data_IF_409590143232
#
_entry.id   IF_409590143232
#
_cell.length_a   1.000
_cell.length_b   1.000
_cell.length_c   1.000
_cell.angle_alpha   90.00
_cell.angle_beta   90.00
_cell.angle_gamma   90.00
#
_symmetry.space_group_name_H-M   'P 1'
#
loop_
_entity.id
_entity.type
_entity.pdbx_description
1 polymer ?
#
# COMPACT_ATOMS: atom_id res chain seq x y z
N UNK A 1 -0.67 -49.37 -36.49
CA UNK A 1 -0.24 -48.06 -35.46
C UNK A 1 0.97 -48.17 -35.01
N UNK A 2 2.05 -47.46 -34.23
CA UNK A 2 3.00 -47.64 -34.41
C UNK A 2 3.17 -47.95 -32.27
N UNK A 3 3.88 -49.18 -32.29
CA UNK A 3 4.12 -49.12 -30.93
C UNK A 3 4.88 -48.31 -30.08
N UNK A 4 5.46 -46.85 -30.66
CA UNK A 4 6.12 -45.69 -30.29
C UNK A 4 4.95 -44.63 -29.74
N UNK A 5 3.48 -44.64 -30.62
CA UNK A 5 3.02 -43.86 -30.11
C UNK A 5 2.45 -44.24 -28.87
N UNK A 6 2.07 -45.63 -28.73
CA UNK A 6 1.72 -46.19 -27.57
C UNK A 6 1.96 -45.62 -26.44
N UNK A 7 3.68 -46.20 -26.19
CA UNK A 7 4.36 -45.47 -25.08
C UNK A 7 4.73 -44.11 -24.77
N UNK A 8 4.65 -43.32 -25.69
CA UNK A 8 3.98 -41.83 -25.31
C UNK A 8 2.85 -41.32 -24.85
N UNK A 9 2.26 -41.70 -25.26
CA UNK A 9 0.78 -42.01 -24.49
C UNK A 9 0.52 -42.20 -23.28
N UNK A 10 0.98 -43.37 -23.15
CA UNK A 10 1.36 -43.99 -21.90
C UNK A 10 1.99 -43.67 -20.29
N UNK A 11 3.43 -42.93 -20.99
CA UNK A 11 4.52 -42.05 -20.07
C UNK A 11 3.31 -40.46 -20.03
N UNK A 12 2.88 -39.78 -20.84
CA UNK A 12 2.12 -38.54 -20.82
C UNK A 12 0.71 -38.74 -19.83
N UNK A 13 -0.02 -39.49 -20.01
CA UNK A 13 -0.98 -39.95 -19.15
C UNK A 13 -0.77 -40.34 -17.26
N UNK A 14 0.66 -41.00 -17.61
CA UNK A 14 1.06 -41.37 -15.92
C UNK A 14 1.28 -39.70 -15.21
N UNK A 15 2.35 -38.86 -16.03
CA UNK A 15 2.94 -37.95 -15.95
C UNK A 15 1.72 -36.60 -15.35
N UNK A 16 0.44 -36.60 -15.80
CA UNK A 16 -0.61 -36.07 -15.34
C UNK A 16 -1.52 -36.35 -14.56
N UNK A 17 -1.15 -37.90 -14.07
CA UNK A 17 -2.12 -38.08 -13.10
C UNK A 17 -1.26 -37.78 -11.38
N UNK A 18 0.12 -38.32 -12.09
CA UNK A 18 1.31 -37.99 -10.45
C UNK A 18 0.93 -36.43 -10.64
N UNK A 19 0.80 -35.34 -11.35
CA UNK A 19 0.96 -33.71 -11.20
C UNK A 19 -0.30 -34.06 -10.36
N UNK A 20 -1.53 -34.18 -10.96
CA UNK A 20 -3.35 -34.35 -10.37
C UNK A 20 -3.16 -34.87 -8.92
N UNK A 21 -2.69 -35.86 -8.83
CA UNK A 21 -2.76 -36.46 -7.36
C UNK A 21 -1.76 -35.11 -6.18
N UNK A 22 -0.45 -34.59 -6.93
CA UNK A 22 0.29 -34.00 -5.97
C UNK A 22 -0.71 -32.14 -5.86
N UNK A 23 -1.01 -31.87 -6.72
CA UNK A 23 -2.15 -30.87 -6.48
C UNK A 23 -3.36 -30.73 -6.24
N UNK A 24 -4.21 -32.13 -5.85
CA UNK A 24 -5.02 -32.80 -4.63
C UNK A 24 -4.31 -32.13 -3.32
N UNK A 25 -3.09 -32.72 -3.31
CA UNK A 25 -2.41 -33.37 -1.92
C UNK A 25 -1.76 -31.88 -1.02
N UNK A 26 -1.45 -31.07 -2.35
CA UNK A 26 -1.32 -29.98 -1.83
C UNK A 26 -2.46 -28.96 -1.50
N UNK A 27 -3.43 -29.07 -2.23
CA UNK A 27 -4.76 -28.55 -1.77
C UNK A 27 -5.71 -28.84 -0.57
N UNK A 28 -5.51 -30.58 -0.16
CA UNK A 28 -5.79 -31.22 0.85
C UNK A 28 -4.88 -30.76 2.40
N UNK A 29 -3.67 -30.44 2.33
CA UNK A 29 -2.66 -29.92 3.42
C UNK A 29 -2.58 -28.52 3.40
N UNK A 30 -3.61 -28.06 2.58
CA UNK A 30 -3.54 -26.00 2.90
C UNK A 30 -4.60 -25.96 3.92
N UNK A 31 -5.21 -26.70 4.60
CA UNK A 31 -5.56 -26.32 5.69
C UNK A 31 -4.89 -25.17 6.77
N UNK A 32 -4.59 -23.91 6.32
CA UNK A 32 -3.72 -23.53 6.93
C UNK A 32 -4.72 -22.37 8.58
N UNK A 33 -4.54 -23.52 9.19
CA UNK A 33 -4.82 -23.25 10.40
C UNK A 33 -4.57 -21.79 10.47
N UNK A 34 -5.30 -20.78 10.67
CA UNK A 34 -5.58 -19.37 10.84
C UNK A 34 -5.73 -19.31 12.86
N UNK A 35 -4.53 -18.90 13.22
CA UNK A 35 -4.58 -19.05 14.90
C UNK A 35 -6.29 -18.16 15.69
N UNK A 36 -6.47 -18.40 16.09
CA UNK A 36 -8.02 -17.86 16.99
C UNK A 36 -7.73 -16.38 17.17
N UNK A 37 -6.05 -16.24 17.71
CA UNK A 37 -5.80 -15.19 18.20
C UNK A 37 -5.24 -14.34 17.01
N UNK A 38 -5.40 -14.55 15.54
CA UNK A 38 -4.77 -13.57 14.58
C UNK A 38 -6.33 -13.21 14.23
N UNK A 39 -7.45 -13.96 14.07
CA UNK A 39 -8.43 -13.31 13.94
C UNK A 39 -9.37 -12.59 14.59
N UNK A 40 -9.06 -12.63 16.30
CA UNK A 40 -8.90 -11.82 17.17
C UNK A 40 -8.87 -10.16 17.51
N UNK A 41 -7.00 -10.31 17.17
CA UNK A 41 -6.22 -9.15 16.99
C UNK A 41 -6.70 -8.19 15.57
N UNK A 42 -6.99 -9.31 14.09
CA UNK A 42 -8.09 -8.07 13.25
C UNK A 42 -9.11 -7.82 13.54
N UNK A 43 -10.07 -8.39 14.29
CA UNK A 43 -11.50 -7.84 14.85
C UNK A 43 -11.26 -6.27 15.46
N UNK A 44 -9.96 -6.55 16.42
CA UNK A 44 -9.58 -5.68 17.71
C UNK A 44 -9.56 -4.36 17.04
N UNK A 45 -8.33 -4.94 15.53
CA UNK A 45 -7.95 -3.26 14.94
C UNK A 45 -8.74 -2.63 14.28
N UNK A 46 -9.87 -3.17 13.69
CA UNK A 46 -11.59 -3.07 12.48
C UNK A 46 -11.99 -1.90 13.48
N UNK A 47 -12.26 -2.50 15.15
CA UNK A 47 -13.17 -1.67 15.76
C UNK A 47 -12.05 -0.41 16.15
N UNK A 48 -11.28 -0.43 16.43
CA UNK A 48 -10.48 1.07 16.90
C UNK A 48 -10.12 1.74 15.28
N UNK A 49 -10.38 1.39 14.39
CA UNK A 49 -10.09 2.30 12.76
C UNK A 49 -11.79 2.25 13.05
N UNK A 50 -12.92 1.91 13.43
CA UNK A 50 -13.88 1.93 12.79
C UNK A 50 -14.71 3.55 13.85
N UNK A 51 -13.95 3.16 15.52
CA UNK A 51 -14.26 4.26 16.56
C UNK A 51 -13.71 5.46 16.11
N UNK A 52 -12.66 5.55 15.74
CA UNK A 52 -11.70 6.80 14.94
C UNK A 52 -12.61 7.41 13.81
N UNK A 53 -13.10 6.47 13.21
CA UNK A 53 -14.06 7.03 11.76
C UNK A 53 -15.25 7.85 12.68
N UNK A 54 -15.99 7.03 13.23
CA UNK A 54 -17.21 7.48 13.94
C UNK A 54 -17.46 8.65 14.62
N UNK A 55 -15.96 8.97 15.49
CA UNK A 55 -15.55 10.06 16.78
C UNK A 55 -15.48 11.17 15.59
N UNK A 56 -14.47 10.86 14.08
CA UNK A 56 -14.69 11.83 13.39
C UNK A 56 -15.89 12.79 12.81
N UNK A 57 -16.42 11.45 12.20
CA UNK A 57 -18.26 12.31 11.87
C UNK A 57 -19.09 13.25 12.76
N UNK A 58 -19.12 12.86 14.19
CA UNK A 58 -20.03 13.32 15.51
C UNK A 58 -19.63 15.24 16.33
N UNK A 59 -18.33 15.62 15.28
CA UNK A 59 -18.05 16.61 15.78
C UNK A 59 -18.43 18.19 14.65
N UNK A 60 -19.19 18.60 14.85
CA UNK A 60 -19.69 19.51 13.85
C UNK A 60 -18.13 20.78 14.36
N UNK A 61 -17.95 21.01 13.23
CA UNK A 61 -16.54 22.16 12.95
C UNK A 61 -17.49 23.15 13.39
N UNK A 62 -16.74 23.97 14.76
CA UNK A 62 -16.28 24.95 15.03
C UNK A 62 -15.56 25.68 15.72
N UNK A 63 -15.03 26.15 14.49
CA UNK A 63 -13.75 26.68 14.01
C UNK A 63 -13.56 27.94 14.96
N UNK A 64 -12.70 27.70 15.91
CA UNK A 64 -12.48 28.91 16.70
C UNK A 64 -11.26 29.85 15.73
N UNK A 65 -11.72 31.14 14.96
CA UNK A 65 -10.45 31.31 14.81
C UNK A 65 -9.34 32.18 15.49
N UNK A 66 -8.43 31.47 15.44
CA UNK A 66 -7.45 31.84 15.95
C UNK A 66 -5.84 32.70 15.07
N UNK A 67 -5.83 33.86 15.68
CA UNK A 67 -4.96 34.89 14.98
C UNK A 67 -3.64 34.71 14.61
N UNK A 68 -2.61 34.89 14.02
CA UNK A 68 -1.39 34.77 13.80
C UNK A 68 -0.42 35.19 14.68
N UNK A 69 0.08 34.15 14.98
CA UNK A 69 1.70 34.65 15.75
C UNK A 69 2.74 34.86 14.92
N UNK A 70 4.07 35.72 15.11
CA UNK A 70 4.77 35.96 13.88
C UNK A 70 6.33 35.01 15.21
N UNK A 71 6.71 34.14 13.96
CA UNK A 71 8.28 33.74 14.48
C UNK A 71 9.07 34.49 15.28
N UNK A 72 10.04 34.05 15.96
CA UNK A 72 11.36 34.66 16.48
C UNK A 72 12.74 34.38 15.61
N UNK A 73 13.44 34.86 14.93
CA UNK A 73 14.74 34.91 14.22
C UNK A 73 15.64 34.53 15.38
N UNK A 74 16.07 33.80 14.66
CA UNK A 74 18.03 33.25 15.36
C UNK A 74 18.88 32.91 14.69
N UNK A 75 20.23 33.09 14.36
CA UNK A 75 21.11 33.17 13.76
C UNK A 75 22.30 32.51 14.42
N UNK A 76 22.77 31.91 13.06
CA UNK A 76 24.03 31.52 12.64
C UNK A 76 25.10 30.60 13.79
N UNK A 77 25.92 29.87 13.08
CA UNK A 77 27.30 29.21 13.03
C UNK A 77 27.86 28.06 14.17
N UNK A 78 28.31 26.92 14.09
CA UNK A 78 29.93 26.47 12.53
C UNK A 78 30.47 25.68 14.01
N UNK A 79 31.20 24.74 14.02
CA UNK A 79 31.99 23.73 12.93
C UNK A 79 32.59 22.68 13.10
N UNK A 80 32.75 21.19 12.23
CA UNK A 80 33.12 20.56 12.13
C UNK A 80 34.22 18.93 13.23
N UNK A 81 34.24 17.67 12.62
CA UNK A 81 34.94 16.62 12.72
C UNK A 81 35.06 15.96 13.99
N UNK A 82 35.55 14.62 13.60
CA UNK A 82 35.95 13.75 12.82
C UNK A 82 35.64 12.27 13.03
N UNK A 83 35.88 11.29 11.99
CA UNK A 83 35.94 10.19 11.81
C UNK A 83 36.33 9.35 12.82
N UNK A 84 35.56 8.02 12.74
CA UNK A 84 36.27 6.61 12.88
C UNK A 84 35.01 5.17 12.83
N UNK A 85 35.07 4.31 11.89
CA UNK A 85 34.86 2.63 11.96
C UNK A 85 33.75 1.98 12.18
N UNK A 86 33.75 1.07 11.25
CA UNK A 86 32.32 0.30 10.60
C UNK A 86 32.10 -0.89 11.67
N UNK A 87 31.19 -0.49 11.79
CA UNK A 87 30.25 -1.45 13.12
C UNK A 87 28.82 -2.28 12.83
N UNK A 88 28.27 -3.40 12.59
CA UNK A 88 27.20 -3.93 12.49
C UNK A 88 26.00 -3.40 11.62
N UNK A 89 25.38 -4.32 11.39
CA UNK A 89 23.62 -3.87 10.46
C UNK A 89 22.72 -3.52 11.25
N UNK A 90 22.40 -2.14 11.44
CA UNK A 90 21.70 -1.22 11.98
C UNK A 90 19.71 -1.66 12.17
N UNK A 91 19.67 -1.64 13.23
CA UNK A 91 18.36 -1.46 13.71
C UNK A 91 17.37 -0.37 13.06
N UNK A 92 16.50 -0.59 12.18
CA UNK A 92 15.63 0.64 11.24
C UNK A 92 15.04 1.21 12.54
N UNK A 93 15.80 2.46 12.32
CA UNK A 93 14.94 3.76 13.99
C UNK A 93 13.53 3.94 13.20
N UNK A 94 12.98 3.36 14.62
CA UNK A 94 11.33 3.59 14.66
C UNK A 94 11.10 4.96 14.44
N UNK A 95 11.25 5.41 13.05
CA UNK A 95 10.71 6.78 12.90
C UNK A 95 9.34 7.19 13.74
N UNK A 96 9.84 7.92 14.89
CA UNK A 96 8.59 9.41 15.28
C UNK A 96 8.39 10.46 14.18
N UNK A 97 6.95 9.79 13.71
CA UNK A 97 6.58 10.84 12.57
C UNK A 97 5.61 11.32 13.82
N UNK A 98 5.88 12.85 14.14
CA UNK A 98 5.53 13.84 14.97
C UNK A 98 4.01 14.16 14.38
N UNK A 99 2.76 14.41 14.94
CA UNK A 99 2.04 14.80 13.91
C UNK A 99 2.20 16.23 13.53
N UNK A 100 2.06 16.43 12.35
CA UNK A 100 2.00 17.72 11.46
C UNK A 100 0.80 17.89 11.04
N UNK A 101 0.17 18.31 12.20
CA UNK A 101 -1.07 19.29 11.99
C UNK A 101 -0.82 20.58 11.97
N UNK A 102 -1.03 21.47 10.74
CA UNK A 102 -0.98 22.84 10.87
C UNK A 102 0.15 23.63 10.10
N UNK A 103 0.36 23.58 8.75
CA UNK A 103 0.66 24.52 7.85
C UNK A 103 -0.33 23.92 7.05
N UNK A 104 -0.48 25.15 5.99
CA UNK A 104 -1.06 24.67 4.52
C UNK A 104 0.67 24.03 3.33
N UNK A 105 0.91 22.82 4.09
CA UNK A 105 2.60 22.45 3.53
C UNK A 105 2.05 21.98 2.55
N UNK A 106 2.81 22.65 1.40
CA UNK A 106 2.62 21.63 0.16
C UNK A 106 3.21 20.09 0.13
N UNK A 107 1.96 18.97 0.14
CA UNK A 107 2.17 17.82 0.09
C UNK A 107 3.01 17.34 -0.66
N UNK A 108 4.64 16.74 0.01
CA UNK A 108 5.57 16.15 -0.99
C UNK A 108 4.96 14.88 -1.31
N UNK A 109 5.52 13.98 -2.06
CA UNK A 109 5.92 12.91 -2.97
C UNK A 109 5.88 11.92 -1.85
N UNK A 110 7.04 12.36 -0.33
CA UNK A 110 7.49 11.74 0.33
C UNK A 110 6.17 11.16 1.24
N UNK A 111 5.62 12.01 1.28
CA UNK A 111 4.43 11.83 2.46
C UNK A 111 3.25 11.13 1.97
N UNK A 112 3.30 11.15 0.63
CA UNK A 112 1.72 10.48 -0.23
C UNK A 112 2.87 8.69 0.02
N UNK A 113 3.90 8.69 -0.59
CA UNK A 113 4.33 7.29 0.02
C UNK A 113 4.41 6.84 1.21
N UNK A 114 5.18 7.70 2.17
CA UNK A 114 4.87 7.31 3.40
C UNK A 114 3.47 6.57 4.19
N UNK A 115 2.59 7.31 3.52
CA UNK A 115 0.81 6.74 3.78
C UNK A 115 0.99 5.03 2.94
N UNK A 116 1.19 5.06 1.40
CA UNK A 116 1.50 3.85 1.11
C UNK A 116 1.85 2.74 1.57
N UNK A 117 3.64 2.89 2.00
CA UNK A 117 4.27 2.26 2.76
C UNK A 117 4.02 1.62 3.92
N UNK A 118 3.04 2.11 4.38
CA UNK A 118 2.38 1.99 5.79
C UNK A 118 1.05 1.00 5.48
N UNK A 119 0.80 0.94 4.33
CA UNK A 119 -0.83 0.33 4.39
C UNK A 119 -1.55 0.97 4.35
N UNK A 120 -1.80 2.24 4.82
CA UNK A 120 -2.37 3.68 5.20
C UNK A 120 -3.33 4.25 3.47
N UNK A 121 -4.23 3.05 2.96
CA UNK A 121 -4.22 3.47 1.86
C UNK A 121 -5.13 4.32 1.53
N UNK A 122 -6.62 4.76 2.37
CA UNK A 122 -7.39 5.70 2.59
C UNK A 122 -6.30 7.19 2.72
N UNK A 123 -5.15 7.51 3.49
CA UNK A 123 -5.11 8.39 3.44
C UNK A 123 -3.83 8.87 2.43
N UNK A 124 -3.42 7.08 1.71
CA UNK A 124 -2.75 7.58 0.61
C UNK A 124 -3.54 7.99 -0.44
N UNK A 125 -4.55 7.82 -0.53
CA UNK A 125 -5.18 7.99 -1.64
C UNK A 125 -5.33 9.67 -1.41
N UNK A 126 -6.03 10.14 -0.97
CA UNK A 126 -6.29 11.15 -0.29
C UNK A 126 -5.53 12.21 -0.73
N UNK A 127 -3.92 11.56 0.01
CA UNK A 127 -2.58 12.58 -0.68
C UNK A 127 -2.37 12.80 -1.68
N UNK A 128 -2.20 11.65 -2.68
CA UNK A 128 -1.95 11.30 -3.86
C UNK A 128 -2.90 12.02 -4.82
N UNK A 129 -4.37 12.35 -4.37
CA UNK A 129 -5.15 13.45 -5.19
C UNK A 129 -5.14 14.40 -5.01
N UNK A 130 -4.76 14.68 -3.19
CA UNK A 130 -4.57 16.38 -3.47
C UNK A 130 -2.84 16.85 -4.52
N UNK A 131 -1.88 16.01 -4.37
CA UNK A 131 -0.77 16.21 -4.89
C UNK A 131 -0.52 15.82 -6.46
N UNK A 132 -1.54 15.50 -6.98
CA UNK A 132 -2.07 14.84 -8.77
C UNK A 132 -2.72 16.58 -9.02
N UNK A 133 -3.16 17.03 -8.07
CA UNK A 133 -4.06 18.14 -8.50
C UNK A 133 -3.16 19.15 -8.88
N UNK A 134 -2.01 19.55 -8.24
CA UNK A 134 -0.79 20.35 -8.64
C UNK A 134 -0.41 19.83 -9.36
N UNK A 135 -0.03 18.56 -9.07
CA UNK A 135 1.52 17.54 -10.64
C UNK A 135 0.94 16.35 -11.30
N UNK A 136 -0.57 16.99 -12.55
CA UNK A 136 -0.63 15.66 -12.87
C UNK A 136 0.30 14.82 -13.53
N UNK A 137 1.38 14.92 -14.06
CA UNK A 137 2.17 14.44 -14.89
C UNK A 137 2.85 13.28 -14.11
N UNK A 138 2.99 13.27 -12.95
CA UNK A 138 3.96 12.41 -11.51
C UNK A 138 3.07 11.31 -12.51
N UNK A 139 3.64 10.09 -12.85
CA UNK A 139 3.07 8.88 -13.19
C UNK A 139 3.09 7.95 -11.78
N UNK A 140 4.87 8.55 -10.87
CA UNK A 140 4.56 7.24 -9.46
C UNK A 140 3.10 7.70 -9.05
N UNK A 141 2.87 8.86 -8.23
CA UNK A 141 1.72 9.00 -7.52
C UNK A 141 0.88 8.91 -8.19
N UNK A 142 0.60 8.73 -9.46
CA UNK A 142 -0.68 8.28 -10.08
C UNK A 142 -0.52 6.50 -9.96
N UNK A 143 -0.26 5.67 -9.49
CA UNK A 143 0.18 4.34 -9.50
C UNK A 143 0.14 4.62 -8.30
N UNK A 144 0.37 4.97 -7.04
CA UNK A 144 -0.41 4.66 -5.67
C UNK A 144 -1.45 5.16 -5.71
N UNK A 145 -1.93 6.73 -6.73
CA UNK A 145 -3.36 6.83 -6.35
C UNK A 145 -4.46 5.29 -6.75
N UNK A 146 -4.31 4.85 -8.32
CA UNK A 146 -4.72 3.36 -8.50
C UNK A 146 -4.81 2.56 -7.66
N UNK A 147 -3.38 2.06 -7.43
CA UNK A 147 -3.70 1.14 -6.21
C UNK A 147 -4.02 1.53 -5.10
N UNK A 148 -4.00 2.26 -4.46
CA UNK A 148 -4.60 2.50 -2.60
C UNK A 148 -5.89 2.87 -2.98
N UNK A 149 -6.76 2.60 -4.76
CA UNK A 149 -8.06 2.79 -4.55
C UNK A 149 -8.56 1.89 -4.85
N UNK A 150 -8.16 0.64 -5.58
CA UNK A 150 -7.99 -0.40 -5.33
C UNK A 150 -8.17 -0.93 -4.09
N UNK A 151 -7.52 -1.00 -3.56
CA UNK A 151 -7.40 -1.40 -2.10
C UNK A 151 -8.40 -1.20 -1.06
N UNK A 152 -8.97 0.45 -1.40
CA UNK A 152 -10.47 1.22 -0.42
C UNK A 152 -11.49 0.56 -1.43
N UNK A 153 -11.72 -0.21 -1.98
CA UNK A 153 -12.53 -0.22 -2.54
C UNK A 153 -13.55 0.75 -3.96
N UNK A 154 -12.91 1.71 -4.48
CA UNK A 154 -13.01 2.67 -4.65
C UNK A 154 -13.23 2.74 -6.44
N UNK A 155 -13.49 1.68 -6.74
CA UNK A 155 -13.42 1.07 -8.58
C UNK A 155 -13.34 2.21 -9.24
N UNK A 156 -14.46 3.42 -9.41
CA UNK A 156 -14.13 4.54 -10.30
C UNK A 156 -13.59 5.32 -10.50
N UNK A 157 -12.91 5.66 -8.58
CA UNK A 157 -11.67 6.39 -8.87
C UNK A 157 -10.49 5.56 -9.21
N UNK A 158 -10.25 4.11 -9.19
CA UNK A 158 -9.07 3.63 -9.46
C UNK A 158 -9.05 3.28 -11.17
N UNK A 159 -10.25 3.36 -11.45
CA UNK A 159 -10.30 3.39 -13.54
C UNK A 159 -10.13 4.41 -13.63
N UNK A 160 -10.67 5.45 -12.99
CA UNK A 160 -10.16 7.67 -13.51
C UNK A 160 -8.37 7.20 -13.76
N UNK A 161 -7.86 7.22 -12.69
CA UNK A 161 -6.24 7.15 -12.67
C UNK A 161 -5.76 6.10 -13.55
N UNK A 162 -6.60 4.91 -13.50
CA UNK A 162 -5.24 4.04 -14.39
C UNK A 162 -5.79 4.23 -16.03
N UNK A 163 -6.69 4.46 -16.65
CA UNK A 163 -6.72 4.92 -18.05
C UNK A 163 -5.96 6.27 -18.31
N UNK A 164 -5.40 6.95 -17.54
CA UNK A 164 -4.42 8.08 -17.78
C UNK A 164 -3.05 7.21 -17.75
N UNK A 165 -2.96 6.57 -17.19
CA UNK A 165 -1.39 5.79 -17.52
C UNK A 165 -1.25 5.26 -18.48
N UNK A 166 0.13 5.33 -18.65
CA UNK A 166 1.07 4.23 -19.78
C UNK A 166 0.65 3.23 -19.81
N UNK A 167 0.30 2.22 -21.32
CA UNK A 167 0.53 1.08 -20.98
C UNK A 167 1.37 0.33 -20.34
N UNK A 168 2.53 0.74 -19.85
CA UNK A 168 3.52 0.04 -19.40
C UNK A 168 2.99 -0.35 -18.09
N UNK A 169 2.60 1.00 -17.31
CA UNK A 169 2.04 1.14 -15.55
C UNK A 169 0.73 -0.03 -15.82
N UNK A 170 0.03 0.63 -16.59
CA UNK A 170 -1.14 -0.23 -16.57
C UNK A 170 -0.96 -1.78 -16.29
N UNK A 171 -0.53 -2.31 -17.11
CA UNK A 171 -0.14 -3.56 -16.84
C UNK A 171 0.28 -4.15 -15.31
N UNK A 172 1.21 -3.20 -15.03
CA UNK A 172 2.10 -3.33 -13.68
C UNK A 172 0.63 -3.02 -12.67
N UNK A 173 0.04 -1.91 -12.73
CA UNK A 173 -0.75 -1.59 -12.03
C UNK A 173 -1.78 -2.57 -11.65
N UNK A 174 -2.50 -3.40 -12.99
CA UNK A 174 -3.51 -4.05 -12.94
C UNK A 174 -3.38 -5.65 -12.27
N UNK A 175 -1.99 -5.58 -12.42
CA UNK A 175 -1.77 -6.98 -10.89
C UNK A 175 -1.89 -7.22 -10.06
N UNK A 176 -1.13 -5.55 -9.55
CA UNK A 176 -1.55 -5.20 -8.12
C UNK A 176 -2.94 -4.99 -7.78
N UNK A 177 -3.98 -4.42 -8.34
CA UNK A 177 -5.31 -4.06 -8.51
C UNK A 177 -6.06 -5.27 -8.44
N UNK A 178 -5.85 -6.69 -9.00
CA UNK A 178 -5.99 -7.86 -9.07
C UNK A 178 -6.17 -8.70 -7.85
N UNK A 179 -5.22 -8.23 -7.44
CA UNK A 179 -4.76 -8.99 -5.20
C UNK A 179 -6.06 -8.57 -4.54
N UNK A 180 -6.97 -7.47 -4.71
CA UNK A 180 -7.92 -6.64 -4.13
C UNK A 180 -9.28 -6.94 -4.78
N UNK A 181 -9.15 -7.79 -6.14
CA UNK A 181 -10.37 -8.26 -6.42
C UNK A 181 -10.99 -7.23 -8.12
N UNK A 182 -9.92 -5.74 -7.76
CA UNK A 182 -10.68 -5.00 -9.04
C UNK A 182 -9.74 -5.72 -10.93
N UNK A 183 -10.79 -5.57 -11.45
CA UNK A 183 -9.87 -5.49 -12.50
C UNK A 183 -10.12 -4.56 -13.73
N UNK A 184 -9.38 -4.57 -14.91
CA UNK A 184 -9.82 -2.68 -15.79
C UNK A 184 -9.77 -3.25 -17.05
#
# INVERSE_FOLDING_TARGET
MRPRHTILLLTSLSTFVALFVLLVQVRADAEVAVPDDALTRARQMFERHSRVRQAGAATPSSAPRTTPVPPPSVATATPARPSARPTAPSRRPRAQMAGSSGDSGELSIDDVRAFYDRGNFFDALEAAERYLRANPDQAYIRRVAVTSACAVGEEATARRYYEQMSKRDQRTVGIRCGRYGVRF
#
